data_IF_358555079728
#
_entry.id   IF_358555079728
#
_cell.length_a   1.000
_cell.length_b   1.000
_cell.length_c   1.000
_cell.angle_alpha   90.00
_cell.angle_beta   90.00
_cell.angle_gamma   90.00
#
_symmetry.space_group_name_H-M   'P 1'
#
loop_
_entity.id
_entity.type
_entity.pdbx_description
1 polymer ?
#
# COMPACT_ATOMS: atom_id res chain seq x y z
N UNK A 1 -0.68 7.10 12.05
CA UNK A 1 -0.21 8.88 12.71
C UNK A 1 -1.45 9.24 13.47
N UNK A 2 -2.62 9.91 13.14
CA UNK A 2 -4.03 10.90 13.99
C UNK A 2 -3.89 9.78 15.40
N UNK A 3 -3.96 8.39 15.44
CA UNK A 3 -4.07 7.69 16.70
C UNK A 3 -2.70 7.39 17.10
N UNK A 4 -1.57 7.96 17.02
CA UNK A 4 -0.46 8.19 17.74
C UNK A 4 0.26 7.35 17.46
N UNK A 5 -0.21 5.92 16.39
CA UNK A 5 0.99 5.05 15.41
C UNK A 5 1.97 6.09 14.82
N UNK A 6 3.17 5.71 14.83
CA UNK A 6 4.13 6.10 14.43
C UNK A 6 5.00 7.10 15.57
N UNK A 7 4.73 7.70 16.31
CA UNK A 7 4.52 8.71 17.39
C UNK A 7 6.32 8.64 17.49
N UNK A 8 6.96 7.53 17.63
CA UNK A 8 8.60 7.46 17.89
C UNK A 8 9.03 7.96 16.29
N UNK A 9 8.66 7.91 15.26
CA UNK A 9 9.22 8.00 14.05
C UNK A 9 8.68 9.69 13.93
N UNK A 10 7.63 10.16 14.07
CA UNK A 10 6.84 11.30 13.66
C UNK A 10 6.81 12.34 14.70
N UNK A 11 7.10 11.90 16.07
CA UNK A 11 6.72 13.16 17.38
C UNK A 11 7.81 14.37 17.30
N UNK A 12 8.46 13.80 16.75
CA UNK A 12 10.17 15.20 17.16
C UNK A 12 10.15 16.13 15.99
N UNK A 13 9.17 15.49 14.61
CA UNK A 13 9.25 16.03 14.02
C UNK A 13 7.80 16.92 13.23
N UNK A 14 7.06 17.40 14.47
CA UNK A 14 5.98 17.88 14.61
C UNK A 14 6.42 19.55 14.78
N UNK A 15 5.83 20.55 14.38
CA UNK A 15 4.47 20.06 13.30
C UNK A 15 4.97 19.77 11.86
N UNK A 16 4.14 18.32 11.75
CA UNK A 16 3.91 17.69 10.41
C UNK A 16 3.13 18.08 9.53
N UNK A 17 3.26 18.32 8.11
CA UNK A 17 2.45 18.15 7.01
C UNK A 17 2.21 16.48 6.64
N UNK A 18 1.09 16.76 6.65
CA UNK A 18 0.16 15.15 6.23
C UNK A 18 0.09 14.87 4.68
N UNK A 19 -0.32 13.49 4.56
CA UNK A 19 -0.38 12.99 3.03
C UNK A 19 0.64 12.33 2.38
N UNK A 20 0.57 11.64 1.31
CA UNK A 20 1.30 10.64 0.85
C UNK A 20 1.53 10.90 -0.66
N UNK A 21 0.35 10.83 -1.15
CA UNK A 21 -0.45 11.06 -2.36
C UNK A 21 -0.06 11.95 -2.95
N UNK A 22 0.29 12.35 -4.16
CA UNK A 22 -0.17 13.94 -4.73
C UNK A 22 0.04 13.69 -6.49
N UNK A 23 -1.03 14.20 -7.26
CA UNK A 23 -1.02 14.37 -8.42
C UNK A 23 -0.78 15.86 -9.07
N UNK A 24 -0.43 16.58 -9.86
CA UNK A 24 -0.13 17.92 -9.65
C UNK A 24 1.00 18.22 -10.91
N UNK A 25 1.55 19.76 -11.17
CA UNK A 25 2.56 20.00 -11.77
C UNK A 25 4.03 20.31 -11.47
N UNK A 26 5.08 20.01 -12.43
CA UNK A 26 6.22 20.27 -11.76
C UNK A 26 6.31 22.02 -11.57
N UNK A 27 6.57 22.34 -10.28
CA UNK A 27 7.04 24.10 -10.08
C UNK A 27 8.51 24.39 -10.51
N UNK A 28 9.36 23.08 -10.17
CA UNK A 28 10.85 23.42 -10.56
C UNK A 28 11.50 22.03 -10.05
N UNK A 29 12.61 22.07 -10.77
CA UNK A 29 13.63 20.38 -10.91
C UNK A 29 15.22 21.24 -10.14
N UNK A 30 15.73 20.13 -9.15
CA UNK A 30 16.82 20.06 -8.63
C UNK A 30 17.73 19.76 -10.08
N UNK A 31 19.21 20.41 -9.65
CA UNK A 31 20.03 20.59 -10.81
C UNK A 31 20.37 18.89 -11.42
N UNK A 32 20.35 18.24 -10.14
CA UNK A 32 20.74 16.65 -10.45
C UNK A 32 19.54 15.56 -11.23
N UNK A 33 17.95 16.69 -11.60
CA UNK A 33 16.81 15.56 -12.09
C UNK A 33 17.11 15.58 -13.88
N UNK A 34 16.86 14.49 -14.08
CA UNK A 34 17.37 14.67 -15.57
C UNK A 34 15.48 14.08 -16.61
N UNK A 35 14.57 13.09 -16.29
CA UNK A 35 13.60 13.02 -16.25
C UNK A 35 12.37 13.60 -16.01
N UNK A 36 12.87 14.95 -15.32
CA UNK A 36 11.37 15.79 -15.13
C UNK A 36 11.89 17.47 -15.61
N UNK A 37 10.26 17.95 -16.35
CA UNK A 37 10.23 19.44 -16.73
C UNK A 37 9.27 20.17 -15.97
N UNK A 38 9.82 21.18 -15.88
CA UNK A 38 8.85 22.25 -15.32
C UNK A 38 7.73 21.99 -16.14
N UNK A 39 6.37 22.52 -15.92
CA UNK A 39 5.27 22.65 -16.17
C UNK A 39 4.62 20.92 -16.57
N UNK A 40 5.26 20.15 -16.25
CA UNK A 40 5.33 18.48 -16.51
C UNK A 40 3.85 18.14 -15.10
N UNK A 41 2.92 17.39 -15.72
CA UNK A 41 1.96 16.28 -15.22
C UNK A 41 2.54 15.34 -14.63
N UNK A 42 2.71 15.21 -13.09
CA UNK A 42 3.15 13.72 -12.39
C UNK A 42 1.99 13.75 -11.61
N UNK A 43 2.10 12.56 -10.88
CA UNK A 43 1.72 11.45 -9.79
C UNK A 43 2.61 10.32 -9.16
N UNK A 44 2.46 10.77 -7.89
CA UNK A 44 2.97 9.92 -7.43
C UNK A 44 3.23 9.61 -5.56
N UNK A 45 3.97 9.23 -4.93
CA UNK A 45 3.20 8.74 -3.45
C UNK A 45 4.86 9.46 -2.36
N UNK A 46 4.88 9.84 -1.75
CA UNK A 46 6.25 9.65 -0.76
C UNK A 46 6.69 8.69 -0.25
N UNK A 47 7.31 8.59 0.13
CA UNK A 47 8.04 7.55 1.01
C UNK A 47 7.22 7.30 2.39
N UNK A 48 6.46 6.37 3.29
CA UNK A 48 5.78 6.70 4.45
C UNK A 48 6.19 7.35 5.64
N UNK A 49 7.76 7.43 5.74
CA UNK A 49 8.79 8.20 6.50
C UNK A 49 8.76 9.47 6.43
N UNK A 50 8.50 9.72 5.17
CA UNK A 50 8.84 11.31 4.62
C UNK A 50 8.56 12.27 5.76
N UNK A 51 8.91 13.37 5.86
CA UNK A 51 8.95 14.45 7.24
C UNK A 51 7.85 15.35 6.97
N UNK A 52 7.89 15.75 5.36
CA UNK A 52 6.96 16.49 4.44
C UNK A 52 6.05 16.00 3.86
N UNK A 53 4.82 16.33 4.28
CA UNK A 53 3.64 14.97 3.67
C UNK A 53 2.84 16.32 2.13
N UNK A 54 1.98 15.66 1.89
CA UNK A 54 1.54 16.34 0.32
C UNK A 54 0.13 17.61 0.69
N UNK A 55 -0.41 17.16 1.52
CA UNK A 55 -1.65 18.32 1.76
C UNK A 55 -1.10 19.70 2.39
N UNK A 56 -0.47 20.48 1.28
CA UNK A 56 0.55 21.25 0.71
C UNK A 56 0.45 21.72 -0.24
N UNK A 57 0.42 23.09 -1.35
CA UNK A 57 0.42 23.42 -2.20
C UNK A 57 1.42 23.12 -3.11
N UNK A 58 2.59 22.77 -2.42
CA UNK A 58 3.96 22.07 -3.04
C UNK A 58 4.46 21.80 -2.11
N UNK A 59 4.64 20.26 -2.61
CA UNK A 59 5.68 18.98 -2.12
C UNK A 59 7.18 18.97 -2.87
N UNK A 60 7.98 18.70 -1.77
CA UNK A 60 9.16 18.03 -2.51
C UNK A 60 8.87 16.59 -2.57
N UNK A 61 9.52 15.90 -3.43
CA UNK A 61 9.76 14.23 -3.67
C UNK A 61 11.08 13.91 -4.73
N UNK A 62 11.13 13.05 -4.33
CA UNK A 62 12.14 12.47 -5.40
C UNK A 62 11.72 12.27 -6.97
N UNK A 63 13.04 12.32 -7.63
CA UNK A 63 12.31 11.86 -9.08
C UNK A 63 11.85 10.11 -9.39
N UNK A 64 12.18 9.38 -8.49
CA UNK A 64 12.09 8.34 -8.38
C UNK A 64 10.87 7.74 -7.88
N UNK A 65 10.01 8.93 -6.96
CA UNK A 65 8.98 8.79 -6.38
C UNK A 65 7.54 9.28 -7.22
N UNK A 66 8.06 9.73 -8.23
CA UNK A 66 7.48 11.02 -8.96
C UNK A 66 7.10 9.66 -10.65
N UNK A 67 6.19 9.68 -11.57
CA UNK A 67 5.88 9.64 -12.69
C UNK A 67 4.87 10.62 -13.54
N UNK A 68 5.12 10.11 -15.17
CA UNK A 68 4.11 11.20 -15.43
C UNK A 68 2.25 11.27 -15.45
N UNK A 69 1.89 11.79 -15.21
CA UNK A 69 0.31 11.50 -14.83
C UNK A 69 -0.49 10.81 -15.91
N UNK A 70 -1.08 10.24 -15.78
CA UNK A 70 -1.87 9.66 -16.89
C UNK A 70 -2.88 10.21 -17.33
N UNK A 71 -2.54 10.48 -19.13
CA UNK A 71 -3.40 11.62 -19.37
C UNK A 71 -4.99 11.68 -19.46
N UNK A 72 -5.78 10.53 -19.93
CA UNK A 72 -6.87 10.13 -19.68
C UNK A 72 -7.48 10.03 -18.16
N UNK A 73 -7.23 10.20 -16.88
CA UNK A 73 -7.95 10.71 -15.73
C UNK A 73 -7.15 11.90 -14.92
N UNK A 74 -8.17 12.70 -14.26
CA UNK A 74 -8.11 13.71 -13.35
C UNK A 74 -6.88 13.64 -12.65
N UNK A 75 -6.41 15.08 -12.14
CA UNK A 75 -5.64 14.90 -11.07
C UNK A 75 -6.24 14.44 -9.78
N UNK A 76 -7.73 14.56 -9.28
CA UNK A 76 -8.58 14.23 -8.27
C UNK A 76 -7.95 12.50 -8.67
N UNK A 77 -8.50 11.30 -9.97
CA UNK A 77 -8.40 10.44 -9.69
C UNK A 77 -7.21 9.87 -9.29
N UNK A 78 -5.99 10.60 -10.12
CA UNK A 78 -4.56 10.18 -10.36
C UNK A 78 -4.32 10.57 -8.42
N UNK A 79 -4.69 11.33 -8.08
CA UNK A 79 -3.74 11.45 -6.48
C UNK A 79 -4.65 10.38 -5.68
N UNK A 80 -5.45 9.45 -6.17
CA UNK A 80 -6.01 8.23 -5.34
C UNK A 80 -5.06 7.28 -5.48
N UNK A 81 -4.28 7.50 -6.60
CA UNK A 81 -3.75 5.69 -7.05
C UNK A 81 -2.26 5.44 -6.03
N UNK A 82 -1.19 5.87 -5.89
CA UNK A 82 0.04 5.54 -5.91
C UNK A 82 0.24 4.84 -4.77
N UNK A 83 0.15 5.22 -3.32
CA UNK A 83 0.33 4.78 -2.28
C UNK A 83 0.10 3.30 -2.31
N UNK A 84 -1.56 3.21 -2.39
CA UNK A 84 -2.54 1.99 -2.26
C UNK A 84 -1.79 1.09 -3.39
N UNK A 85 -1.27 1.53 -4.79
CA UNK A 85 -0.60 0.82 -5.72
C UNK A 85 0.10 0.06 -5.57
N UNK A 86 1.12 1.41 -5.01
CA UNK A 86 2.42 0.72 -4.55
C UNK A 86 2.63 0.05 -3.91
N UNK A 87 2.13 -0.12 -2.85
CA UNK A 87 1.63 -1.45 -1.27
C UNK A 87 1.19 -2.63 -2.25
N UNK A 88 -0.12 -2.80 -2.95
CA UNK A 88 -0.12 -3.97 -3.71
C UNK A 88 1.13 -4.37 -4.52
N UNK A 89 1.77 -3.53 -5.42
CA UNK A 89 2.55 -3.90 -6.44
C UNK A 89 3.72 -4.14 -5.38
N UNK A 90 3.97 -3.90 -4.17
CA UNK A 90 5.50 -4.77 -3.50
C UNK A 90 4.82 -5.92 -2.93
N UNK A 91 3.83 -6.31 -2.82
CA UNK A 91 3.49 -7.75 -2.29
C UNK A 91 3.48 -8.64 -3.07
N UNK A 92 2.77 -8.11 -4.89
CA UNK A 92 2.26 -9.57 -5.55
C UNK A 92 3.84 -9.14 -6.65
N UNK A 93 4.66 -8.30 -6.64
CA UNK A 93 5.61 -8.46 -7.74
C UNK A 93 6.73 -8.58 -6.75
N UNK A 94 7.23 -8.11 -6.14
CA UNK A 94 8.07 -7.67 -5.22
C UNK A 94 8.21 -9.06 -4.09
N UNK A 95 7.74 -9.35 -3.45
CA UNK A 95 7.41 -10.25 -2.35
C UNK A 95 6.80 -11.71 -3.02
N UNK A 96 6.01 -11.49 -3.71
CA UNK A 96 5.26 -13.40 -3.84
C UNK A 96 5.56 -13.62 -5.16
N UNK A 97 6.31 -12.53 -5.58
CA UNK A 97 6.52 -12.53 -7.42
C UNK A 97 5.15 -13.89 -8.12
N UNK A 98 3.89 -12.72 -8.35
CA UNK A 98 3.06 -13.84 -8.83
C UNK A 98 3.11 -13.88 -10.25
N UNK A 99 2.03 -14.63 -10.92
CA UNK A 99 2.71 -15.05 -12.46
C UNK A 99 1.60 -15.64 -12.89
N UNK A 100 1.16 -16.09 -14.00
CA UNK A 100 0.22 -16.24 -15.06
C UNK A 100 -0.68 -17.45 -14.45
N UNK A 101 -2.11 -17.43 -14.47
CA UNK A 101 -2.62 -18.63 -13.65
C UNK A 101 -3.13 -18.65 -11.83
N UNK A 102 -1.49 -18.13 -11.62
CA UNK A 102 -1.64 -18.30 -9.95
C UNK A 102 -3.27 -17.49 -9.13
N UNK A 103 -3.38 -18.13 -8.04
CA UNK A 103 -5.02 -17.51 -7.20
C UNK A 103 -4.14 -16.55 -6.20
N UNK A 104 -4.56 -15.79 -5.68
CA UNK A 104 -4.54 -14.60 -5.32
C UNK A 104 -6.03 -14.72 -3.94
N UNK A 105 -5.74 -14.70 -3.06
CA UNK A 105 -6.54 -14.39 -1.86
C UNK A 105 -6.27 -12.90 -1.17
N UNK A 106 -6.96 -11.97 -1.68
CA UNK A 106 -7.34 -10.35 -0.94
C UNK A 106 -8.05 -10.39 -0.26
N UNK A 107 -7.45 -10.27 1.38
CA UNK A 107 -8.98 -10.08 2.74
C UNK A 107 -8.43 -8.77 2.95
N UNK A 108 -9.91 -8.22 2.56
CA UNK A 108 -9.92 -6.66 2.86
C UNK A 108 -10.08 -6.02 0.98
N UNK A 109 -10.36 -7.17 0.32
CA UNK A 109 -10.17 -6.51 -1.22
C UNK A 109 -11.22 -4.48 -1.47
N UNK A 110 -12.37 -4.77 -0.40
CA UNK A 110 -12.89 -3.21 -0.24
C UNK A 110 -12.14 -2.46 0.07
N UNK A 111 -11.02 -2.08 0.27
CA UNK A 111 -10.07 -0.85 0.92
C UNK A 111 -9.37 -0.56 -0.50
N UNK A 112 -8.67 0.71 -0.83
CA UNK A 112 -7.69 0.97 -1.71
C UNK A 112 -7.03 -0.08 -2.07
N UNK A 113 -6.09 -0.41 -1.11
CA UNK A 113 -4.49 -1.94 -1.47
C UNK A 113 -5.90 -2.67 -1.84
N UNK A 114 -6.37 -3.84 -1.66
CA UNK A 114 -7.21 -4.54 -1.60
C UNK A 114 -7.45 -4.53 -3.04
N UNK A 115 -8.30 -3.05 -3.43
CA UNK A 115 -8.45 -2.82 -4.90
C UNK A 115 -7.86 -2.63 -6.30
N UNK A 116 -6.76 -2.11 -5.70
CA UNK A 116 -5.85 -2.11 -6.37
C UNK A 116 -5.02 -3.66 -6.43
N UNK A 117 -4.83 -4.52 -5.41
CA UNK A 117 -4.55 -5.67 -5.77
C UNK A 117 -4.82 -6.48 -6.57
N UNK A 118 -6.02 -6.55 -6.69
CA UNK A 118 -7.37 -7.06 -7.47
C UNK A 118 -7.15 -6.97 -9.05
N UNK A 119 -7.51 -5.54 -9.18
CA UNK A 119 -6.59 -5.20 -10.34
C UNK A 119 -5.22 -5.37 -11.15
N UNK A 120 -4.29 -5.40 -10.21
CA UNK A 120 -2.82 -5.83 -10.61
C UNK A 120 -2.77 -7.23 -10.92
N UNK A 121 -3.59 -8.36 -10.05
CA UNK A 121 -3.67 -9.53 -10.23
C UNK A 121 -4.54 -9.96 -11.60
N UNK A 122 -5.74 -9.20 -11.86
CA UNK A 122 -6.19 -9.42 -13.05
C UNK A 122 -5.46 -9.18 -14.51
N UNK A 123 -4.40 -7.72 -14.06
CA UNK A 123 -3.50 -7.67 -15.29
C UNK A 123 -2.65 -8.24 -15.43
N UNK A 124 -2.29 -8.99 -14.32
CA UNK A 124 -1.40 -9.93 -14.22
C UNK A 124 -2.01 -11.68 -14.84
N UNK A 125 -2.92 -11.60 -15.29
CA UNK A 125 -3.74 -12.94 -16.05
C UNK A 125 -3.91 -14.06 -14.27
N UNK A 126 -3.90 -13.18 -13.19
CA UNK A 126 -4.14 -14.46 -12.16
C UNK A 126 -5.46 -13.94 -12.01
N UNK A 127 -5.75 -15.11 -11.00
CA UNK A 127 -7.03 -15.31 -10.64
C UNK A 127 -7.04 -14.88 -9.15
N UNK A 128 -7.78 -13.32 -9.01
CA UNK A 128 -7.97 -12.73 -7.59
C UNK A 128 -9.39 -13.01 -7.09
N UNK A 129 -9.66 -13.32 -5.51
CA UNK A 129 -10.42 -13.49 -4.63
C UNK A 129 -10.67 -12.51 -3.33
N UNK A 130 -11.66 -11.76 -3.46
CA UNK A 130 -11.81 -10.86 -2.21
C UNK A 130 -12.58 -11.68 -1.23
N UNK A 131 -12.00 -12.19 0.10
CA UNK A 131 -12.31 -12.42 1.16
C UNK A 131 -13.99 -12.27 1.97
N UNK A 132 -14.08 -11.09 1.40
CA UNK A 132 -15.55 -10.80 1.97
C UNK A 132 -16.35 -10.83 0.73
N UNK A 133 -16.29 -10.96 -0.63
CA UNK A 133 -17.21 -11.04 -1.46
C UNK A 133 -17.50 -12.58 -1.65
N UNK A 134 -17.10 -13.39 -0.84
CA UNK A 134 -17.38 -15.00 -1.52
C UNK A 134 -16.87 -15.90 0.23
N UNK A 135 -18.51 -15.52 0.72
CA UNK A 135 -18.44 -16.86 2.02
C UNK A 135 -18.48 -18.17 1.72
N UNK A 136 -18.64 -18.74 -0.14
CA UNK A 136 -18.74 -19.83 -0.59
C UNK A 136 -17.50 -21.03 -1.25
N UNK A 137 -16.16 -19.69 -1.38
CA UNK A 137 -15.12 -20.21 -1.73
C UNK A 137 -14.14 -21.23 -1.29
N UNK A 138 -14.25 -21.10 0.17
CA UNK A 138 -13.37 -21.36 1.51
C UNK A 138 -13.40 -22.97 2.03
N UNK A 139 -13.81 -23.69 1.46
CA UNK A 139 -14.31 -25.04 1.68
C UNK A 139 -12.60 -25.50 1.24
N UNK A 140 -11.81 -25.58 0.69
CA UNK A 140 -10.74 -26.02 0.35
C UNK A 140 -9.32 -25.63 0.88
N UNK A 141 -8.53 -26.28 1.62
CA UNK A 141 -7.22 -25.70 2.03
C UNK A 141 -6.30 -25.37 0.83
N UNK A 142 -5.56 -24.99 0.58
CA UNK A 142 -4.22 -25.10 -0.07
C UNK A 142 -4.81 -24.61 -1.49
N UNK A 143 -5.58 -23.57 -1.73
CA UNK A 143 -5.82 -23.15 -3.33
C UNK A 143 -4.77 -21.99 -3.71
N UNK A 144 -4.15 -21.27 -3.00
CA UNK A 144 -3.97 -19.88 -2.81
C UNK A 144 -2.37 -20.15 -3.74
N UNK A 145 -2.14 -19.34 -3.88
CA UNK A 145 -0.85 -19.29 -4.76
C UNK A 145 0.06 -17.76 -3.57
N UNK A 146 -0.77 -16.92 -2.98
CA UNK A 146 -0.68 -15.46 -2.66
C UNK A 146 -1.65 -15.48 -1.83
N UNK A 147 -1.42 -15.06 -0.81
CA UNK A 147 -2.62 -14.35 -0.02
C UNK A 147 -1.69 -12.75 0.24
N UNK A 148 -2.76 -11.72 0.25
CA UNK A 148 -2.77 -10.11 0.71
C UNK A 148 -3.62 -10.05 1.83
N UNK A 149 -3.32 -10.01 3.17
CA UNK A 149 -4.09 -9.39 4.24
C UNK A 149 -4.10 -7.75 4.57
N UNK A 150 -4.93 -7.18 4.51
CA UNK A 150 -4.83 -5.64 4.56
C UNK A 150 -6.15 -5.49 5.93
N UNK A 151 -6.33 -6.61 6.23
CA UNK A 151 -7.11 -6.18 7.72
C UNK A 151 -6.67 -6.34 8.99
N UNK A 152 -5.83 -7.85 8.93
CA UNK A 152 -5.06 -8.60 10.07
C UNK A 152 -5.81 -8.97 10.74
N UNK A 153 -5.01 -9.03 11.86
CA UNK A 153 -5.62 -10.60 13.08
C UNK A 153 -5.60 -11.76 13.61
N UNK A 154 -5.49 -12.05 14.16
CA UNK A 154 -5.00 -13.49 14.61
C UNK A 154 -6.27 -14.49 13.78
N UNK A 155 -7.85 -14.30 13.57
CA UNK A 155 -8.70 -15.08 12.64
C UNK A 155 -8.09 -14.59 11.17
N UNK A 156 -8.61 -13.90 10.57
CA UNK A 156 -8.07 -13.44 9.15
C UNK A 156 -6.23 -14.17 8.78
N UNK A 157 -5.41 -14.21 9.91
CA UNK A 157 -3.91 -14.78 9.69
C UNK A 157 -4.33 -15.96 9.50
N UNK A 158 -4.98 -16.59 10.30
CA UNK A 158 -5.70 -18.22 10.72
C UNK A 158 -6.18 -18.96 9.54
N UNK A 159 -7.00 -17.97 8.84
CA UNK A 159 -7.74 -18.59 7.78
C UNK A 159 -6.83 -18.52 6.89
N UNK A 160 -6.49 -17.72 6.42
CA UNK A 160 -5.65 -17.02 5.25
C UNK A 160 -4.37 -18.37 5.15
N UNK A 161 -3.49 -18.28 6.29
CA UNK A 161 -2.84 -19.71 6.52
C UNK A 161 -3.30 -20.93 6.03
N UNK A 162 -4.51 -21.28 6.20
CA UNK A 162 -4.96 -22.18 5.82
C UNK A 162 -5.33 -22.83 4.15
N UNK A 163 -5.82 -21.51 3.85
CA UNK A 163 -5.97 -21.66 2.14
C UNK A 163 -4.61 -21.19 1.62
N UNK A 164 -3.74 -21.39 1.40
CA UNK A 164 -2.53 -21.40 1.23
C UNK A 164 -1.70 -23.02 0.92
N UNK A 165 -0.99 -22.12 -0.21
CA UNK A 165 -0.36 -23.76 -0.37
C UNK A 165 0.86 -23.56 0.00
N UNK A 166 1.80 -25.02 0.57
CA UNK A 166 2.99 -24.71 0.69
C UNK A 166 4.43 -23.98 0.08
N UNK A 167 4.91 -23.60 0.51
CA UNK A 167 5.70 -23.05 -0.32
C UNK A 167 5.51 -21.16 -0.71
N UNK A 168 4.23 -21.06 -0.23
CA UNK A 168 3.62 -19.46 -1.10
C UNK A 168 3.84 -18.64 0.38
N UNK A 169 3.48 -17.15 -0.46
CA UNK A 169 3.51 -16.09 0.71
C UNK A 169 2.01 -15.85 1.26
N UNK A 170 2.16 -15.79 2.97
CA UNK A 170 1.26 -14.93 3.45
C UNK A 170 1.73 -13.10 3.97
N UNK A 171 1.32 -12.34 3.18
CA UNK A 171 1.80 -10.66 3.47
C UNK A 171 0.49 -9.90 3.72
N UNK A 172 0.86 -9.30 4.77
CA UNK A 172 -0.24 -8.61 5.85
C UNK A 172 0.44 -7.35 5.89
N UNK A 173 -0.30 -6.35 6.11
CA UNK A 173 -0.50 -5.02 5.79
C UNK A 173 0.29 -4.59 8.13
N UNK A 174 -0.69 -5.58 8.79
CA UNK A 174 -0.73 -5.32 9.81
C UNK A 174 0.68 -5.78 10.39
N UNK A 175 1.76 -4.93 10.25
CA UNK A 175 2.98 -5.30 10.68
C UNK A 175 3.63 -4.80 11.97
N UNK A 176 4.09 -4.89 12.82
CA UNK A 176 4.15 -4.66 14.20
C UNK A 176 5.18 -3.19 14.62
N UNK A 177 6.09 -2.95 13.28
CA UNK A 177 7.53 -2.34 13.39
C UNK A 177 6.86 -1.11 13.97
N UNK A 178 5.73 -0.29 13.71
CA UNK A 178 5.88 1.19 14.27
C UNK A 178 5.51 0.93 15.56
N UNK A 179 4.43 0.25 16.00
CA UNK A 179 3.92 0.09 17.13
C UNK A 179 5.49 -0.19 18.62
N UNK A 180 5.76 -1.43 17.69
CA UNK A 180 7.17 -2.10 18.73
C UNK A 180 7.80 -0.34 18.75
N UNK A 181 8.18 -0.06 17.90
CA UNK A 181 9.07 1.44 17.65
C UNK A 181 8.40 2.48 18.98
N UNK A 182 7.07 2.56 18.76
CA UNK A 182 6.71 3.49 19.44
C UNK A 182 6.54 3.24 20.99
N UNK A 183 6.84 1.76 21.54
CA UNK A 183 6.88 1.84 22.85
C UNK A 183 8.10 1.86 23.18
N UNK A 184 8.63 1.14 22.51
CA UNK A 184 10.26 1.12 23.14
C UNK A 184 11.38 2.41 22.36
N UNK A 185 11.20 2.94 21.67
CA UNK A 185 12.63 3.89 21.07
C UNK A 185 12.46 3.21 19.65
N UNK A 186 13.01 4.02 18.89
CA UNK A 186 13.69 3.64 17.56
C UNK A 186 14.82 2.55 17.71
N UNK A 187 15.96 2.57 18.64
CA UNK A 187 17.23 2.07 19.19
C UNK A 187 16.91 0.65 19.43
N UNK A 188 15.67 0.35 20.39
CA UNK A 188 15.19 -0.87 20.45
C UNK A 188 14.13 -1.21 20.14
N UNK A 189 12.98 -0.97 19.54
CA UNK A 189 12.07 -1.17 18.91
C UNK A 189 12.10 -1.70 17.61
N UNK A 190 13.33 -0.88 16.95
CA UNK A 190 13.79 -2.18 15.53
C UNK A 190 14.34 -3.32 15.35
N UNK A 191 14.90 -3.55 16.44
CA UNK A 191 15.48 -4.81 16.62
C UNK A 191 14.59 -5.39 17.19
N UNK A 192 13.76 -5.50 17.73
CA UNK A 192 12.67 -6.26 18.40
C UNK A 192 11.61 -6.54 17.67
N UNK A 193 11.17 -5.43 16.86
CA UNK A 193 10.48 -5.98 15.58
C UNK A 193 10.65 -6.31 14.88
N UNK A 194 12.06 -6.68 14.11
CA UNK A 194 12.98 -7.82 13.58
C UNK A 194 12.76 -8.69 14.00
N UNK A 195 13.26 -9.51 15.24
CA UNK A 195 13.48 -10.45 16.47
C UNK A 195 11.71 -11.09 16.10
N UNK A 196 10.50 -10.60 16.67
CA UNK A 196 9.74 -10.79 16.04
C UNK A 196 9.11 -11.20 14.64
N UNK A 197 9.35 -10.36 13.72
CA UNK A 197 8.92 -10.96 12.57
C UNK A 197 10.12 -12.33 11.98
N UNK A 198 10.98 -12.43 12.40
CA UNK A 198 12.32 -13.48 11.98
C UNK A 198 11.47 -14.99 13.12
N UNK A 199 10.63 -14.25 13.99
CA UNK A 199 10.35 -15.23 15.04
C UNK A 199 9.00 -15.88 14.34
N UNK A 200 7.98 -15.06 13.70
CA UNK A 200 6.98 -15.33 13.18
C UNK A 200 7.46 -16.30 11.93
N UNK A 201 8.18 -15.93 10.68
CA UNK A 201 8.85 -16.39 9.73
C UNK A 201 9.47 -17.73 9.77
N UNK A 202 9.84 -18.18 10.58
CA UNK A 202 10.67 -19.01 11.39
C UNK A 202 9.40 -20.39 11.66
N UNK A 203 8.68 -19.64 12.46
CA UNK A 203 7.68 -20.04 13.24
C UNK A 203 6.51 -20.81 12.19
N UNK A 204 6.10 -20.03 11.35
CA UNK A 204 4.40 -20.16 9.32
C UNK A 204 6.04 -21.03 8.83
N UNK A 205 7.40 -21.11 8.73
CA UNK A 205 7.90 -22.24 8.01
C UNK A 205 7.73 -23.39 8.23
N UNK A 206 8.52 -23.23 9.54
CA UNK A 206 8.12 -24.82 10.14
C UNK A 206 6.70 -25.52 10.21
N UNK A 207 5.82 -24.79 10.85
CA UNK A 207 4.78 -25.19 11.09
C UNK A 207 3.31 -25.61 10.43
N UNK A 208 3.72 -24.30 9.34
CA UNK A 208 2.56 -24.63 8.18
C UNK A 208 3.37 -24.62 6.76
N UNK A 209 4.50 -24.59 6.95
CA UNK A 209 5.44 -24.73 5.34
C UNK A 209 4.83 -23.58 4.37
N UNK A 210 4.64 -21.88 4.79
CA UNK A 210 4.68 -20.95 4.20
C UNK A 210 5.27 -19.76 4.57
N UNK A 211 5.56 -19.07 3.78
CA UNK A 211 6.78 -17.17 4.05
C UNK A 211 5.75 -16.37 4.34
N UNK A 212 6.01 -16.12 5.72
CA UNK A 212 5.47 -14.99 6.69
C UNK A 212 5.83 -13.32 5.97
N UNK A 213 5.37 -12.39 5.58
CA UNK A 213 5.86 -11.35 5.00
C UNK A 213 5.10 -9.87 6.16
N UNK A 214 5.69 -9.07 6.64
CA UNK A 214 5.43 -7.51 6.69
C UNK A 214 5.38 -6.70 5.26
N UNK A 215 4.29 -6.39 4.50
CA UNK A 215 3.99 -5.71 3.43
C UNK A 215 4.46 -3.87 4.30
N UNK A 216 4.89 -2.85 3.58
CA UNK A 216 5.58 -1.68 3.40
C UNK A 216 5.20 -1.12 1.77
N UNK A 217 4.54 -0.15 2.04
CA UNK A 217 5.48 0.48 0.65
C UNK A 217 6.54 1.07 0.64
N UNK A 218 6.67 1.03 -0.60
CA UNK A 218 7.92 1.74 -1.10
C UNK A 218 8.43 2.37 -2.67
N UNK A 219 9.13 2.99 -2.79
CA UNK A 219 9.17 4.11 -4.00
C UNK A 219 9.52 3.44 -4.87
N UNK A 220 9.18 3.13 -5.85
CA UNK A 220 9.08 1.83 -6.88
C UNK A 220 9.04 2.47 -8.29
N UNK A 221 9.94 3.12 -8.81
CA UNK A 221 10.24 3.64 -10.28
C UNK A 221 9.02 3.10 -11.39
N UNK A 222 9.60 1.75 -11.68
CA UNK A 222 9.14 0.78 -12.42
C UNK A 222 7.12 0.34 -11.91
N UNK A 223 7.03 -0.06 -10.79
CA UNK A 223 5.64 -0.18 -9.90
C UNK A 223 4.72 1.20 -10.72
N UNK A 224 5.41 2.32 -10.26
CA UNK A 224 4.79 3.37 -10.49
C UNK A 224 4.57 3.71 -12.08
N UNK A 225 5.06 3.03 -13.00
CA UNK A 225 5.44 3.35 -14.67
C UNK A 225 4.34 2.18 -15.02
N UNK A 226 4.32 1.19 -14.53
CA UNK A 226 3.56 0.27 -14.77
C UNK A 226 2.15 0.39 -14.08
N UNK A 227 2.13 1.48 -13.03
CA UNK A 227 0.42 1.15 -12.66
C UNK A 227 0.22 2.80 -13.45
N UNK A 228 0.92 3.51 -14.03
CA UNK A 228 0.71 4.28 -14.73
C UNK A 228 -0.12 4.08 -15.86
N UNK A 229 0.53 2.90 -16.34
CA UNK A 229 0.25 2.26 -17.80
C UNK A 229 -1.70 1.56 -17.94
N UNK A 230 -1.28 1.00 -16.77
CA UNK A 230 -2.57 0.41 -15.96
C UNK A 230 -3.81 1.36 -16.07
N UNK A 231 -3.41 2.36 -15.34
CA UNK A 231 -4.51 3.00 -15.47
C UNK A 231 -5.23 4.24 -16.74
N UNK A 232 -3.81 4.32 -17.53
CA UNK A 232 -3.95 5.25 -18.61
C UNK A 232 -5.07 4.02 -19.22
N UNK A 233 -5.21 2.58 -19.35
CA UNK A 233 -6.11 2.06 -20.19
C UNK A 233 -6.91 1.66 -19.95
N UNK A 234 -7.66 2.42 -18.36
CA UNK A 234 -8.93 2.25 -17.74
C UNK A 234 -8.86 0.85 -16.90
N UNK A 235 -7.72 -0.06 -16.59
CA UNK A 235 -7.54 -1.26 -15.82
C UNK A 235 -6.74 -1.30 -14.57
N UNK A 236 -6.68 -0.12 -14.13
CA UNK A 236 -6.22 0.51 -12.83
C UNK A 236 -6.67 1.86 -12.23
N UNK A 237 -8.15 1.75 -11.36
CA UNK A 237 -8.52 2.81 -10.93
C UNK A 237 -8.84 2.70 -9.41
N UNK A 238 -8.99 3.44 -8.75
CA UNK A 238 -9.24 4.08 -7.29
C UNK A 238 -10.54 4.93 -7.29
N UNK A 239 -11.31 4.62 -6.73
CA UNK A 239 -13.04 5.66 -6.98
C UNK A 239 -12.68 6.38 -6.37
N UNK A 240 -12.88 7.57 -6.15
CA UNK A 240 -13.18 8.93 -5.55
C UNK A 240 -14.38 9.36 -5.14
N UNK A 241 -14.74 8.82 -4.33
CA UNK A 241 -16.00 8.88 -3.67
C UNK A 241 -16.53 10.68 -3.50
N UNK A 242 -15.38 11.29 -2.62
CA UNK A 242 -15.91 12.44 -2.32
C UNK A 242 -14.46 13.24 -2.58
N UNK A 243 -14.63 14.50 -2.68
CA UNK A 243 -13.44 15.79 -2.50
C UNK A 243 -13.61 16.34 -1.68
N UNK A 244 -12.54 17.09 -0.75
CA UNK A 244 -12.31 17.90 0.17
C UNK A 244 -11.15 18.85 -0.15
N UNK A 245 -11.95 20.45 -0.14
CA UNK A 245 -10.55 21.60 -0.01
C UNK A 245 -9.31 21.72 1.08
N UNK A 246 -8.51 21.89 0.65
CA UNK A 246 -7.37 21.14 1.91
C UNK A 246 -7.62 22.08 2.80
N UNK A 247 -8.44 23.28 3.08
CA UNK A 247 -9.19 23.84 4.08
C UNK A 247 -9.96 22.94 4.86
N UNK A 248 -10.78 21.48 4.58
CA UNK A 248 -11.39 20.72 5.08
C UNK A 248 -10.81 19.58 5.27
N UNK A 249 -9.10 19.56 5.35
CA UNK A 249 -8.57 17.89 5.48
C UNK A 249 -9.05 17.25 7.18
N UNK A 250 -9.41 18.21 8.27
CA UNK A 250 -10.58 17.93 8.81
C UNK A 250 -11.33 17.11 9.31
N UNK A 251 -12.12 17.23 8.37
CA UNK A 251 -13.59 16.59 8.04
C UNK A 251 -13.26 15.38 6.94
N UNK A 252 -12.17 15.48 6.03
CA UNK A 252 -12.00 14.36 5.39
C UNK A 252 -11.46 13.01 6.21
N UNK A 253 -10.89 13.91 7.44
CA UNK A 253 -10.23 12.51 8.21
C UNK A 253 -11.46 11.85 8.86
N UNK A 254 -12.16 13.05 9.62
CA UNK A 254 -13.75 12.05 10.31
C UNK A 254 -14.29 11.23 9.48
N UNK A 255 -14.65 12.20 8.30
CA UNK A 255 -15.87 11.29 7.49
C UNK A 255 -14.86 9.72 6.83
N UNK A 256 -13.75 9.35 6.90
CA UNK A 256 -13.18 8.27 6.51
C UNK A 256 -13.23 7.71 8.11
N UNK A 257 -12.61 8.65 8.86
CA UNK A 257 -12.75 7.53 10.41
C UNK A 257 -14.27 7.19 10.59
N UNK A 258 -15.46 7.88 10.28
CA UNK A 258 -16.74 7.55 10.78
C UNK A 258 -16.94 6.38 9.90
N UNK A 259 -16.51 6.04 8.93
CA UNK A 259 -16.78 4.98 7.90
C UNK A 259 -17.79 5.65 7.06
N UNK A 260 -17.96 7.10 6.97
CA UNK A 260 -19.20 7.82 6.02
C UNK A 260 -18.80 8.24 4.29
N UNK A 261 -17.26 7.81 4.28
CA UNK A 261 -17.22 7.31 2.86
C UNK A 261 -15.81 6.14 2.72
N UNK A 262 -16.12 5.33 2.05
CA UNK A 262 -15.23 3.97 1.75
C UNK A 262 -14.46 4.87 1.21
N UNK A 263 -13.07 4.67 1.36
CA UNK A 263 -11.51 4.71 1.13
C UNK A 263 -10.67 3.78 0.80
#
# INVERSE_FOLDING_TARGET
MRSGYGRSIFGPLLPLILGRDISGEVAAVGASVKGLTVGQEVFGALHPTAVRGTYTDYAILSEDELAPKPASITHVEASAIPFAALTAWRALKGTARISEGQRLLVVGGGGAVGFAAVQLAVAARCHAVDYTAEDMALTIKGKFDAVLDTIGGSETERISVSLLKKGRHYMTLQGEAASLTDRYGTAIGLPVASAVLLKKQIQYRSSHGIEYWWTFMRADSEGLHKIRRLSEAGKLNIPVEKTFPITQVREAHEAKEKKQIYG
#
